data_IF_141231155183
#
_entry.id   IF_141231155183
#
_cell.length_a   1.000
_cell.length_b   1.000
_cell.length_c   1.000
_cell.angle_alpha   90.00
_cell.angle_beta   90.00
_cell.angle_gamma   90.00
#
_symmetry.space_group_name_H-M   'P 1'
#
loop_
_entity.id
_entity.type
_entity.pdbx_description
1 polymer ?
#
# COMPACT_ATOMS: atom_id res chain seq x y z
N UNK A 1 -2.43 -14.49 -10.42
CA UNK A 1 -2.64 -15.13 -9.55
C UNK A 1 -1.78 -14.90 -8.33
N UNK A 2 -2.48 -14.25 -6.84
CA UNK A 2 -1.31 -14.91 -5.75
C UNK A 2 -1.07 -16.57 -5.27
N UNK A 3 0.20 -16.29 -5.31
CA UNK A 3 0.97 -17.80 -4.85
C UNK A 3 0.52 -18.09 -3.51
N UNK A 4 0.49 -19.68 -3.45
CA UNK A 4 0.31 -20.00 -1.79
C UNK A 4 1.34 -19.23 -1.06
N UNK A 5 0.73 -18.91 0.60
CA UNK A 5 1.84 -17.83 1.13
C UNK A 5 1.98 -17.20 1.11
N UNK A 6 1.74 -16.17 0.01
CA UNK A 6 2.08 -14.40 -0.25
C UNK A 6 0.77 -14.11 0.84
N UNK A 7 1.94 -13.08 1.43
CA UNK A 7 0.75 -12.27 2.15
C UNK A 7 0.82 -10.87 1.49
N UNK A 8 -0.07 -9.93 1.50
CA UNK A 8 0.04 -8.45 1.08
C UNK A 8 1.04 -7.61 2.29
N UNK A 9 1.40 -6.95 1.67
CA UNK A 9 2.11 -5.55 2.71
C UNK A 9 1.39 -4.65 2.79
N UNK A 10 1.05 -3.78 4.01
CA UNK A 10 0.39 -2.46 4.00
C UNK A 10 1.67 -1.33 3.97
N UNK A 11 1.11 -0.47 3.19
CA UNK A 11 2.23 0.43 3.06
C UNK A 11 1.32 1.68 3.70
N UNK A 12 1.91 2.54 4.57
CA UNK A 12 0.67 3.80 4.85
C UNK A 12 1.59 5.10 4.02
N UNK A 13 0.92 5.77 3.64
CA UNK A 13 1.22 6.80 2.61
C UNK A 13 0.10 8.45 3.42
N UNK A 14 1.03 9.19 4.06
CA UNK A 14 0.52 10.55 4.07
C UNK A 14 1.16 11.57 3.41
N UNK A 15 0.15 12.06 3.06
CA UNK A 15 0.12 13.56 2.22
C UNK A 15 -0.67 14.74 2.68
N UNK A 16 -0.21 15.54 2.35
CA UNK A 16 -0.82 16.61 2.11
C UNK A 16 -2.25 16.84 2.41
N UNK A 17 -3.69 16.93 2.81
CA UNK A 17 -4.74 17.30 1.88
C UNK A 17 -5.05 18.69 1.63
N UNK A 18 -5.75 18.33 0.18
CA UNK A 18 -5.58 19.50 -0.74
C UNK A 18 -6.75 20.44 -0.09
N UNK A 19 -8.05 20.17 0.21
CA UNK A 19 -8.79 20.47 1.17
C UNK A 19 -8.07 21.10 2.58
N UNK A 20 -7.77 20.89 3.38
CA UNK A 20 -6.65 21.28 4.66
C UNK A 20 -5.54 21.93 4.25
N UNK A 21 -4.97 22.74 4.48
CA UNK A 21 -3.33 23.77 4.01
C UNK A 21 -2.76 23.27 5.22
N UNK A 22 -3.29 22.87 5.97
CA UNK A 22 -2.33 21.95 7.64
C UNK A 22 -2.44 20.53 7.76
N UNK A 23 -3.28 19.96 7.21
CA UNK A 23 -3.87 19.18 7.42
C UNK A 23 -3.52 17.69 6.49
N UNK A 24 -2.78 16.41 7.17
CA UNK A 24 -2.38 15.71 6.55
C UNK A 24 -3.50 14.31 6.64
N UNK A 25 -3.33 13.78 5.60
CA UNK A 25 -4.12 12.27 5.02
C UNK A 25 -3.11 11.25 5.56
N UNK A 26 -3.46 10.18 5.88
CA UNK A 26 -3.38 9.09 5.95
C UNK A 26 -3.95 8.27 5.12
N UNK A 27 -3.49 7.48 4.28
CA UNK A 27 -4.36 6.47 3.85
C UNK A 27 -3.02 5.05 3.63
N UNK A 28 -3.94 3.94 3.68
CA UNK A 28 -3.20 2.65 3.77
C UNK A 28 -3.78 1.96 2.62
N UNK A 29 -2.08 1.13 1.72
CA UNK A 29 -2.44 0.52 0.66
C UNK A 29 -2.15 -0.57 0.90
N UNK A 30 -2.59 -1.98 0.32
CA UNK A 30 -1.85 -3.34 0.55
C UNK A 30 -1.72 -3.32 -0.72
N UNK A 31 -0.54 -3.91 -0.86
CA UNK A 31 0.29 -4.46 -2.00
C UNK A 31 0.80 -6.14 -1.91
N UNK A 32 0.37 -6.31 -3.24
CA UNK A 32 1.55 -7.88 -3.36
C UNK A 32 2.85 -7.94 -4.02
N UNK A 33 4.02 -7.91 -3.36
CA UNK A 33 5.10 -7.51 -3.82
C UNK A 33 6.50 -8.53 -3.35
N UNK A 34 7.11 -8.73 -4.25
CA UNK A 34 8.15 -9.86 -4.12
C UNK A 34 9.12 -9.85 -2.47
N UNK A 35 9.12 -8.27 -1.99
CA UNK A 35 9.82 -7.82 -1.29
C UNK A 35 9.07 -6.59 -0.14
N UNK A 36 9.38 -5.78 0.92
CA UNK A 36 9.31 -4.70 1.36
C UNK A 36 9.42 -3.25 0.30
N UNK A 37 10.94 -3.45 0.12
CA UNK A 37 11.58 -2.42 -0.87
C UNK A 37 10.73 -2.27 -2.43
N UNK A 38 10.47 -3.03 -2.84
CA UNK A 38 9.24 -3.13 -4.10
C UNK A 38 7.80 -2.53 -3.88
N UNK A 39 7.37 -2.84 -2.70
CA UNK A 39 6.17 -2.62 -2.16
C UNK A 39 6.13 -1.25 -1.95
N UNK A 40 6.75 -0.41 -1.30
CA UNK A 40 7.54 1.13 -1.24
C UNK A 40 7.53 1.70 -2.27
N UNK A 41 8.38 1.40 -3.38
CA UNK A 41 8.68 1.66 -4.45
C UNK A 41 7.31 1.91 -5.71
N UNK A 42 6.73 0.91 -5.36
CA UNK A 42 5.47 0.37 -6.22
C UNK A 42 4.46 1.89 -6.05
N UNK A 43 4.20 1.70 -4.22
CA UNK A 43 3.25 2.64 -3.59
C UNK A 43 3.72 3.86 -4.09
N UNK A 44 5.09 4.24 -4.04
CA UNK A 44 5.62 5.61 -4.07
C UNK A 44 5.46 6.48 -5.48
N UNK A 45 5.30 4.98 -6.78
CA UNK A 45 5.32 5.14 -8.20
C UNK A 45 3.77 5.94 -8.17
N UNK A 46 2.66 5.42 -7.73
CA UNK A 46 1.22 5.70 -7.62
C UNK A 46 1.24 7.03 -6.93
N UNK A 47 1.94 7.57 -6.32
CA UNK A 47 1.32 8.38 -5.54
C UNK A 47 2.26 9.67 -6.15
N UNK A 48 1.68 10.98 -5.46
CA UNK A 48 1.98 12.36 -6.02
C UNK A 48 3.46 12.29 -5.31
N UNK A 49 4.36 13.18 -5.33
CA UNK A 49 5.81 13.27 -5.25
C UNK A 49 5.98 14.07 -3.48
N UNK A 50 4.88 15.10 -3.13
CA UNK A 50 4.64 14.83 -2.05
C UNK A 50 4.44 14.00 -1.20
N UNK A 51 4.23 12.59 -1.16
CA UNK A 51 2.99 11.65 -0.25
C UNK A 51 4.49 11.07 0.49
N UNK A 52 4.68 11.07 1.90
CA UNK A 52 5.51 10.37 2.62
C UNK A 52 5.20 8.72 2.53
N UNK A 53 5.97 7.79 2.27
CA UNK A 53 5.46 6.51 1.85
C UNK A 53 6.21 5.95 3.13
N UNK A 54 5.80 5.04 3.92
CA UNK A 54 5.98 4.20 4.89
C UNK A 54 5.67 2.83 4.85
N UNK A 55 6.52 1.27 5.05
CA UNK A 55 5.93 -0.04 5.33
C UNK A 55 5.67 0.10 6.92
N UNK A 56 4.02 -0.69 7.20
CA UNK A 56 3.75 -0.94 8.21
C UNK A 56 4.10 -1.99 8.28
N UNK A 57 4.25 -2.79 10.12
CA UNK A 57 4.96 -4.17 10.44
C UNK A 57 3.60 -4.90 9.70
N UNK A 58 2.26 -4.19 9.72
CA UNK A 58 0.99 -4.68 9.40
C UNK A 58 1.16 -5.44 8.39
N UNK A 59 0.32 -7.05 8.20
CA UNK A 59 0.74 -7.59 6.72
C UNK A 59 -0.71 -8.02 6.67
N UNK A 60 -1.36 -8.58 5.36
CA UNK A 60 -2.85 -9.05 5.19
C UNK A 60 -2.39 -10.24 5.40
N UNK A 61 -3.61 -11.30 5.49
CA UNK A 61 -3.65 -12.67 5.03
C UNK A 61 -3.09 -12.96 3.58
N UNK A 62 -3.20 -13.90 2.77
CA UNK A 62 -3.90 -14.23 1.90
C UNK A 62 -4.76 -14.17 1.19
N UNK A 63 -6.06 -14.74 2.15
CA UNK A 63 -7.12 -15.00 2.30
C UNK A 63 -8.22 -13.61 2.10
N UNK A 64 -7.77 -12.62 3.13
CA UNK A 64 -7.76 -11.23 3.23
C UNK A 64 -7.89 -10.71 1.95
N UNK A 65 -6.38 -10.35 1.13
CA UNK A 65 -5.49 -10.11 -0.01
C UNK A 65 -6.51 -10.53 -1.23
N UNK A 66 -7.09 -12.41 -1.45
CA UNK A 66 -8.06 -12.28 -2.24
C UNK A 66 -9.33 -12.16 -1.92
N UNK A 67 -10.24 -11.38 -0.87
CA UNK A 67 -11.30 -11.03 -0.67
C UNK A 67 -11.65 -9.57 -1.20
N UNK A 68 -10.46 -8.99 -0.68
CA UNK A 68 -10.38 -7.19 -1.57
C UNK A 68 -10.18 -7.52 -2.55
N UNK A 69 -9.79 -8.68 -4.01
CA UNK A 69 -9.53 -9.01 -4.93
C UNK A 69 -8.16 -7.94 -5.48
N UNK A 70 -7.05 -8.06 -4.73
CA UNK A 70 -5.82 -7.77 -4.61
C UNK A 70 -5.43 -8.69 -5.63
N UNK A 71 -4.26 -7.88 -6.46
CA UNK A 71 -3.71 -8.57 -7.77
C UNK A 71 -1.52 -8.04 -7.47
N UNK A 72 -0.78 -8.91 -7.43
CA UNK A 72 0.32 -8.87 -7.60
C UNK A 72 0.67 -7.58 -8.13
N UNK A 73 1.56 -6.78 -7.62
CA UNK A 73 2.06 -5.63 -8.73
C UNK A 73 1.21 -4.71 -8.37
N UNK A 74 -0.08 -4.71 -7.85
CA UNK A 74 -1.11 -3.30 -7.53
C UNK A 74 -1.22 -3.21 -6.88
N UNK A 75 -1.25 -2.24 -5.98
CA UNK A 75 -1.16 -1.02 -5.05
C UNK A 75 -2.88 -1.10 -5.06
N UNK A 76 -3.83 -1.37 -4.00
CA UNK A 76 -5.27 -0.89 -3.42
C UNK A 76 -5.69 0.10 -2.15
N UNK A 77 -6.04 0.72 -1.80
CA UNK A 77 -6.38 1.89 -1.11
C UNK A 77 -7.30 0.90 -0.11
N UNK A 78 -7.31 1.03 0.99
CA UNK A 78 -8.14 0.53 2.20
C UNK A 78 -8.93 1.11 2.70
#
# INVERSE_FOLDING_TARGET
MIEPNQTALIVKVTRADAEMPTGRVTVFYAIIAEDAGSAVRLVKEAVKDDAEVELTEARLSQDTAQMIGLIPGYARAL
#
